data_IF_138024113803
#
_entry.id   IF_138024113803
#
_cell.length_a   1.000
_cell.length_b   1.000
_cell.length_c   1.000
_cell.angle_alpha   90.00
_cell.angle_beta   90.00
_cell.angle_gamma   90.00
#
_symmetry.space_group_name_H-M   'P 1'
#
loop_
_entity.id
_entity.type
_entity.pdbx_description
1 polymer ?
#
# COMPACT_ATOMS: atom_id res chain seq x y z
N UNK A 1 -51.54 4.69 23.69
CA UNK A 1 -50.20 4.14 23.87
C UNK A 1 -49.18 5.94 23.41
N UNK A 2 -49.09 6.48 24.30
CA UNK A 2 -48.30 6.90 25.59
C UNK A 2 -46.99 6.47 25.80
N UNK A 3 -45.67 7.48 25.93
CA UNK A 3 -44.37 7.67 26.45
C UNK A 3 -43.48 7.14 25.01
N UNK A 4 -42.90 7.77 24.34
CA UNK A 4 -42.08 9.26 24.94
C UNK A 4 -40.45 8.25 25.68
N UNK A 5 -39.35 8.35 25.46
CA UNK A 5 -37.94 8.84 26.27
C UNK A 5 -37.12 7.62 25.58
N UNK A 6 -35.62 8.06 25.50
CA UNK A 6 -35.01 9.05 25.74
C UNK A 6 -33.33 9.02 25.30
N UNK A 7 -33.16 10.34 25.26
CA UNK A 7 -31.48 10.65 24.96
C UNK A 7 -30.64 10.63 23.74
N UNK A 8 -30.61 11.91 23.53
CA UNK A 8 -29.39 12.50 24.11
C UNK A 8 -28.74 12.85 22.44
N UNK A 9 -29.28 13.57 21.48
CA UNK A 9 -27.64 14.33 20.55
C UNK A 9 -27.60 15.59 20.62
N UNK A 10 -27.57 15.93 21.88
CA UNK A 10 -27.15 17.22 22.13
C UNK A 10 -25.55 17.49 21.37
N UNK A 11 -25.14 18.58 20.84
CA UNK A 11 -24.02 19.63 20.50
C UNK A 11 -23.38 19.04 18.99
N UNK A 12 -22.80 19.58 18.49
CA UNK A 12 -22.99 21.06 18.30
C UNK A 12 -22.66 21.50 17.12
N UNK A 13 -24.03 22.60 16.65
CA UNK A 13 -23.72 23.62 15.34
C UNK A 13 -23.90 24.86 15.87
N UNK A 14 -22.95 25.63 16.30
CA UNK A 14 -22.77 26.95 16.20
C UNK A 14 -23.39 27.53 15.14
N UNK A 15 -24.88 28.32 15.66
CA UNK A 15 -25.36 29.25 14.49
C UNK A 15 -24.97 30.79 15.33
N UNK A 16 -24.91 31.79 14.73
CA UNK A 16 -25.32 32.99 14.30
C UNK A 16 -25.09 33.34 12.81
N UNK A 17 -26.27 33.29 12.28
CA UNK A 17 -26.73 33.70 11.10
C UNK A 17 -26.76 35.41 11.44
N UNK A 18 -25.84 36.08 10.86
CA UNK A 18 -25.63 37.74 11.11
C UNK A 18 -25.40 37.18 9.76
N UNK A 19 -26.98 38.25 9.39
CA UNK A 19 -27.42 38.66 8.38
C UNK A 19 -26.85 40.50 8.09
N UNK A 20 -25.87 40.29 7.57
CA UNK A 20 -25.11 41.53 6.79
C UNK A 20 -25.08 41.80 5.31
N UNK A 21 -25.98 42.46 4.82
CA UNK A 21 -26.24 42.82 3.54
C UNK A 21 -25.23 43.97 3.25
N UNK A 22 -23.59 43.44 3.17
CA UNK A 22 -23.15 43.57 1.95
C UNK A 22 -21.70 43.14 1.17
N UNK A 23 -21.51 42.55 0.66
CA UNK A 23 -20.91 41.43 -0.40
C UNK A 23 -19.10 41.92 -0.37
N UNK A 24 -18.84 40.87 0.54
CA UNK A 24 -17.53 40.83 0.62
C UNK A 24 -17.03 39.53 1.01
N UNK A 25 -16.22 38.47 -0.36
CA UNK A 25 -15.55 37.04 0.02
C UNK A 25 -15.33 36.67 1.03
N UNK A 26 -15.14 35.43 1.97
CA UNK A 26 -14.95 35.33 2.80
C UNK A 26 -14.33 34.04 2.99
N UNK A 27 -13.07 33.74 2.37
CA UNK A 27 -12.70 32.00 2.44
C UNK A 27 -12.01 31.71 3.75
N UNK A 28 -12.61 31.34 4.81
CA UNK A 28 -12.28 30.38 6.25
C UNK A 28 -12.17 28.94 6.23
N UNK A 29 -10.69 28.21 5.76
CA UNK A 29 -10.46 27.14 6.28
C UNK A 29 -9.88 27.45 7.31
N UNK A 30 -10.25 25.90 8.39
CA UNK A 30 -9.31 25.65 9.77
C UNK A 30 -9.80 23.93 10.00
N UNK A 31 -8.94 23.33 9.68
CA UNK A 31 -8.90 21.73 10.47
C UNK A 31 -9.36 22.06 11.82
N UNK A 32 -9.24 20.94 12.28
CA UNK A 32 -8.92 20.02 13.62
C UNK A 32 -9.10 18.78 13.71
N UNK A 33 -8.69 17.70 13.78
CA UNK A 33 -8.47 16.39 13.99
C UNK A 33 -8.08 16.07 15.62
N UNK A 34 -8.49 15.11 16.09
CA UNK A 34 -8.36 14.24 17.14
C UNK A 34 -8.96 13.14 16.99
N UNK A 35 -7.95 11.91 16.74
CA UNK A 35 -8.02 10.40 17.32
C UNK A 35 -8.97 9.85 18.55
N UNK A 36 -9.45 8.63 18.23
CA UNK A 36 -9.29 7.38 18.80
C UNK A 36 -10.40 6.50 17.98
N UNK A 37 -9.70 5.74 17.31
CA UNK A 37 -10.50 4.74 16.82
C UNK A 37 -9.99 3.21 17.47
N UNK A 38 -11.37 2.57 17.84
CA UNK A 38 -11.88 1.52 18.73
C UNK A 38 -13.24 1.11 17.81
N UNK A 39 -12.80 0.07 16.63
CA UNK A 39 -13.39 -1.37 16.31
C UNK A 39 -12.84 -2.04 15.90
N UNK A 40 -13.09 -3.35 15.96
CA UNK A 40 -13.24 -4.80 15.36
C UNK A 40 -13.98 -4.69 14.14
N UNK A 41 -13.69 -5.76 12.90
CA UNK A 41 -14.75 -6.30 12.20
C UNK A 41 -15.71 -5.91 11.44
N UNK A 42 -14.54 -6.17 9.95
CA UNK A 42 -15.46 -7.07 8.81
C UNK A 42 -16.24 -6.79 7.75
N UNK A 43 -16.07 -7.02 6.70
CA UNK A 43 -17.13 -6.80 5.39
C UNK A 43 -16.99 -6.45 4.35
N UNK A 44 -15.86 -6.19 3.42
CA UNK A 44 -16.03 -5.88 1.73
C UNK A 44 -16.73 -4.66 1.70
N UNK A 45 -15.93 -3.41 1.54
CA UNK A 45 -16.06 -2.53 0.39
C UNK A 45 -15.12 -1.98 0.36
N UNK A 46 -14.75 -1.75 -1.03
CA UNK A 46 -13.05 -1.58 -1.80
C UNK A 46 -13.64 0.26 -1.22
N UNK A 47 -13.12 0.61 -0.25
CA UNK A 47 -12.57 1.92 0.44
C UNK A 47 -11.08 1.73 0.72
N UNK A 48 -10.34 1.90 -0.47
CA UNK A 48 -8.85 1.19 -0.01
C UNK A 48 -8.50 2.98 -0.03
N UNK A 49 -8.54 2.93 1.81
CA UNK A 49 -7.60 4.02 2.44
C UNK A 49 -5.71 3.23 1.49
N UNK A 50 -5.57 4.56 1.35
CA UNK A 50 -4.06 4.27 1.26
C UNK A 50 -3.36 3.15 2.55
N UNK A 51 -2.45 2.38 1.87
CA UNK A 51 -1.79 1.43 2.73
C UNK A 51 -0.61 1.76 3.26
N UNK A 52 -0.40 2.00 4.01
CA UNK A 52 1.17 2.14 4.45
C UNK A 52 2.35 1.76 3.78
N UNK A 53 3.46 2.72 3.53
CA UNK A 53 4.36 2.44 2.70
C UNK A 53 5.33 1.57 3.52
N UNK A 54 5.73 0.31 2.79
CA UNK A 54 6.61 -0.57 3.24
C UNK A 54 8.15 0.05 3.53
N UNK A 55 8.67 -0.15 4.12
CA UNK A 55 9.96 0.07 4.98
C UNK A 55 10.67 -1.12 5.18
N UNK A 56 11.80 -1.41 4.18
CA UNK A 56 13.08 -2.82 4.08
C UNK A 56 14.34 -2.01 4.15
N UNK A 57 15.24 -2.34 5.25
CA UNK A 57 16.47 -2.18 5.35
C UNK A 57 17.15 -3.83 4.46
N UNK A 58 17.70 -3.62 3.34
CA UNK A 58 18.34 -4.56 2.56
C UNK A 58 19.64 -5.39 3.01
N UNK A 59 20.39 -4.49 4.23
CA UNK A 59 21.54 -5.30 4.22
C UNK A 59 21.53 -5.97 5.47
N UNK A 60 20.22 -6.65 5.99
CA UNK A 60 20.01 -7.01 6.52
C UNK A 60 20.11 -8.63 6.11
N UNK A 61 20.20 -9.94 6.94
CA UNK A 61 20.42 -10.94 6.30
C UNK A 61 19.27 -11.52 5.76
N UNK A 62 18.15 -11.08 6.02
CA UNK A 62 17.07 -11.73 5.07
C UNK A 62 16.68 -11.72 3.65
N UNK A 63 17.46 -10.69 3.28
CA UNK A 63 17.92 -9.62 2.00
C UNK A 63 19.14 -9.34 1.57
N UNK A 64 20.31 -10.79 2.00
CA UNK A 64 21.20 -10.83 1.25
C UNK A 64 21.48 -11.04 -0.29
N UNK A 65 20.25 -11.46 -1.05
CA UNK A 65 20.11 -12.36 -2.37
C UNK A 65 20.34 -10.75 -2.75
N UNK A 66 19.30 -9.83 -2.53
CA UNK A 66 19.39 -8.33 -3.12
C UNK A 66 20.43 -7.43 -2.42
N UNK A 67 22.25 -8.07 -1.95
CA UNK A 67 22.93 -7.27 -1.65
C UNK A 67 23.98 -7.44 -3.33
N UNK A 68 23.78 -7.84 -4.08
CA UNK A 68 24.28 -7.95 -5.40
C UNK A 68 23.45 -8.06 -6.69
N UNK A 69 23.71 -6.82 -7.83
CA UNK A 69 22.78 -6.69 -8.96
C UNK A 69 22.53 -8.06 -9.77
N UNK A 70 21.43 -8.30 -10.00
CA UNK A 70 21.08 -9.76 -10.72
C UNK A 70 20.29 -10.41 -9.76
N UNK A 71 20.56 -10.47 -7.95
CA UNK A 71 19.68 -11.24 -7.14
C UNK A 71 18.40 -10.31 -6.57
N UNK A 72 17.63 -11.53 -6.18
CA UNK A 72 16.38 -11.26 -6.38
C UNK A 72 16.13 -12.14 -5.23
N UNK A 73 14.90 -11.90 -4.53
CA UNK A 73 13.80 -12.76 -3.56
C UNK A 73 12.08 -13.39 -3.99
N UNK A 74 12.01 -13.81 -3.57
CA UNK A 74 10.27 -14.09 -3.07
C UNK A 74 10.06 -14.34 -1.79
N UNK A 75 9.62 -12.85 -0.94
CA UNK A 75 9.62 -12.21 0.17
C UNK A 75 7.68 -12.37 0.57
N UNK A 76 7.37 -13.61 0.74
CA UNK A 76 6.14 -14.40 0.85
C UNK A 76 5.64 -13.61 2.16
N UNK A 77 6.14 -13.38 2.92
CA UNK A 77 5.69 -12.24 4.43
C UNK A 77 5.24 -11.22 4.12
N UNK A 78 5.28 -10.80 2.91
CA UNK A 78 4.54 -9.46 2.29
C UNK A 78 4.18 -9.69 0.91
N UNK A 79 3.98 -10.64 0.55
CA UNK A 79 3.53 -11.33 -0.58
C UNK A 79 4.06 -10.91 -1.98
N UNK A 80 5.60 -10.20 -1.96
CA UNK A 80 6.03 -9.87 -2.87
C UNK A 80 7.45 -10.34 -3.30
N UNK A 81 7.59 -10.30 -4.95
CA UNK A 81 8.86 -10.50 -5.57
C UNK A 81 9.76 -9.28 -5.52
N UNK A 82 11.00 -9.30 -5.88
CA UNK A 82 12.18 -8.35 -5.63
C UNK A 82 13.22 -8.86 -6.40
N UNK A 83 13.94 -7.82 -7.12
CA UNK A 83 14.90 -8.24 -8.46
C UNK A 83 15.76 -6.68 -8.19
N UNK A 84 17.24 -7.31 -7.76
CA UNK A 84 18.18 -5.88 -8.10
C UNK A 84 18.14 -5.61 -9.33
N UNK A 85 18.08 -4.87 -9.97
CA UNK A 85 18.32 -4.33 -11.06
C UNK A 85 19.69 -3.41 -11.77
N UNK A 86 19.89 -2.73 -10.74
CA UNK A 86 21.12 -1.67 -10.70
C UNK A 86 21.72 -1.69 -9.77
N UNK A 87 22.82 -0.84 -9.11
CA UNK A 87 23.13 -0.19 -7.73
C UNK A 87 22.10 0.61 -7.55
N UNK A 88 21.24 1.05 -7.71
CA UNK A 88 20.07 1.84 -7.55
C UNK A 88 18.77 1.68 -7.34
N UNK A 89 18.47 0.26 -8.02
CA UNK A 89 16.91 0.38 -8.57
C UNK A 89 16.69 -1.14 -7.79
N UNK A 90 16.04 -1.30 -7.42
CA UNK A 90 15.24 -2.84 -7.25
C UNK A 90 13.62 -2.55 -7.69
N UNK A 91 13.65 -3.74 -8.42
CA UNK A 91 11.57 -3.87 -9.32
C UNK A 91 11.32 -4.86 -8.20
N UNK A 92 10.04 -4.38 -7.01
CA UNK A 92 8.76 -4.77 -6.51
C UNK A 92 7.85 -5.41 -7.17
N UNK A 93 7.53 -6.46 -7.45
CA UNK A 93 6.41 -7.16 -7.79
C UNK A 93 5.19 -7.71 -6.73
N UNK A 94 4.44 -7.88 -7.31
CA UNK A 94 3.12 -9.22 -6.34
C UNK A 94 3.22 -10.24 -6.90
N UNK A 95 4.05 -11.17 -5.72
CA UNK A 95 4.44 -12.66 -6.03
C UNK A 95 3.16 -13.25 -6.70
N UNK A 96 1.59 -13.05 -6.68
CA UNK A 96 1.04 -13.78 -7.10
C UNK A 96 1.33 -13.83 -8.74
N UNK A 97 1.16 -15.09 -8.95
CA UNK A 97 1.18 -16.14 -10.13
C UNK A 97 -0.12 -15.42 -10.77
N UNK A 98 0.35 -14.57 -11.80
CA UNK A 98 -0.95 -14.37 -12.86
C UNK A 98 -1.54 -15.08 -13.50
N UNK A 99 -1.41 -16.55 -13.56
CA UNK A 99 -2.03 -17.55 -13.76
C UNK A 99 -3.32 -18.22 -13.18
N UNK A 100 -2.89 -18.16 -11.53
CA UNK A 100 -3.42 -18.88 -10.68
C UNK A 100 -3.61 -18.51 -9.49
N UNK A 101 -2.47 -17.49 -9.09
CA UNK A 101 -2.48 -17.09 -7.74
C UNK A 101 -1.68 -17.57 -6.89
N UNK A 102 -0.79 -18.56 -6.95
CA UNK A 102 -0.07 -19.32 -6.75
C UNK A 102 1.34 -18.36 -5.96
N UNK A 103 2.33 -18.23 -5.37
CA UNK A 103 3.27 -17.28 -4.21
C UNK A 103 4.35 -18.32 -4.22
N UNK A 104 4.53 -19.12 -3.86
CA UNK A 104 5.79 -19.43 -3.02
C UNK A 104 6.59 -20.44 -3.73
N UNK A 105 6.64 -20.83 -4.98
CA UNK A 105 7.41 -21.32 -6.21
C UNK A 105 7.54 -20.50 -7.42
N UNK A 106 8.65 -19.94 -7.10
CA UNK A 106 9.78 -18.76 -7.98
C UNK A 106 10.93 -19.33 -8.35
N UNK A 107 11.06 -18.84 -9.82
CA UNK A 107 12.57 -19.49 -10.11
C UNK A 107 12.90 -18.15 -10.92
N UNK A 108 14.13 -17.70 -10.59
CA UNK A 108 14.68 -15.72 -11.52
C UNK A 108 15.53 -16.48 -13.03
N UNK A 109 15.56 -16.31 -13.98
CA UNK A 109 16.87 -16.21 -14.77
C UNK A 109 17.71 -15.10 -15.47
N UNK A 110 17.15 -14.07 -14.45
CA UNK A 110 18.16 -12.33 -14.96
C UNK A 110 17.00 -11.86 -15.77
N UNK A 111 16.04 -11.91 -16.36
CA UNK A 111 15.03 -11.35 -17.09
C UNK A 111 13.42 -11.61 -16.91
N UNK A 112 13.07 -13.01 -16.29
CA UNK A 112 11.61 -13.44 -16.08
C UNK A 112 11.33 -14.23 -14.76
N UNK A 113 10.76 -13.93 -14.19
CA UNK A 113 10.28 -14.89 -13.05
C UNK A 113 9.06 -16.10 -13.36
N UNK A 114 9.95 -17.42 -13.33
CA UNK A 114 8.97 -18.60 -13.73
C UNK A 114 8.34 -19.08 -12.58
N UNK A 115 6.50 -19.34 -12.44
CA UNK A 115 6.23 -20.19 -11.47
C UNK A 115 6.25 -21.21 -11.69
N UNK A 116 6.98 -22.05 -10.83
CA UNK A 116 7.19 -23.82 -10.68
C UNK A 116 5.89 -24.66 -10.88
N UNK A 117 5.03 -23.77 -10.51
CA UNK A 117 3.67 -25.00 -10.69
C UNK A 117 3.49 -25.16 -12.34
N UNK A 118 3.51 -24.48 -13.19
CA UNK A 118 2.87 -24.70 -14.57
C UNK A 118 4.25 -24.03 -15.69
N UNK A 119 5.77 -23.76 -14.74
CA UNK A 119 6.38 -23.07 -15.78
C UNK A 119 6.07 -22.14 -16.73
N UNK A 120 5.07 -20.88 -16.43
CA UNK A 120 4.93 -19.92 -16.86
C UNK A 120 5.81 -18.65 -16.85
N UNK A 121 6.27 -18.11 -17.06
CA UNK A 121 7.43 -17.08 -17.29
C UNK A 121 6.71 -15.64 -17.62
N UNK A 122 7.03 -15.09 -16.69
CA UNK A 122 6.84 -13.37 -16.89
C UNK A 122 8.21 -12.12 -16.70
N UNK A 123 8.11 -11.60 -17.42
CA UNK A 123 9.22 -10.72 -17.81
C UNK A 123 9.23 -9.76 -15.95
N UNK A 124 10.55 -9.68 -16.37
CA UNK A 124 10.78 -7.86 -14.60
C UNK A 124 10.67 -7.43 -15.53
N UNK A 125 9.92 -6.63 -16.11
CA UNK A 125 9.72 -4.89 -16.43
C UNK A 125 8.09 -4.65 -15.85
N UNK A 126 8.59 -3.70 -15.80
CA UNK A 126 6.86 -2.94 -15.18
C UNK A 126 5.46 -3.06 -16.10
N UNK A 127 6.20 -2.97 -17.29
CA UNK A 127 4.91 -3.36 -18.11
C UNK A 127 4.58 -4.22 -18.27
N UNK A 128 5.33 -5.51 -17.77
CA UNK A 128 4.99 -6.88 -18.04
C UNK A 128 3.43 -7.05 -17.37
N UNK A 129 2.90 -8.61 -17.30
CA UNK A 129 2.14 -9.39 -16.74
C UNK A 129 1.94 -9.14 -15.42
N UNK A 130 3.09 -9.27 -14.72
CA UNK A 130 3.07 -8.95 -12.97
C UNK A 130 3.34 -8.06 -12.61
N UNK A 131 2.06 -7.45 -11.86
CA UNK A 131 1.69 -5.80 -10.78
C UNK A 131 2.90 -5.15 -10.45
N UNK A 132 3.29 -4.81 -10.86
CA UNK A 132 4.72 -4.12 -10.43
C UNK A 132 4.05 -2.95 -9.26
N UNK A 133 4.89 -2.51 -8.31
CA UNK A 133 4.67 -1.41 -6.99
C UNK A 133 5.68 -0.37 -7.41
N UNK A 134 5.53 0.64 -6.70
CA UNK A 134 6.31 2.05 -6.44
C UNK A 134 7.52 1.64 -5.68
N UNK A 135 8.81 1.83 -5.90
CA UNK A 135 10.05 1.33 -4.80
C UNK A 135 11.22 2.48 -5.21
N UNK A 136 11.54 2.99 -4.08
CA UNK A 136 12.34 3.65 -3.95
C UNK A 136 13.73 3.06 -3.16
N UNK A 137 14.91 3.14 -3.74
CA UNK A 137 16.03 2.67 -2.57
C UNK A 137 17.52 3.61 -2.46
N UNK A 138 17.66 4.27 -1.17
CA UNK A 138 18.48 5.30 -0.93
C UNK A 138 19.17 4.09 0.21
N UNK A 139 20.62 4.02 -0.44
CA UNK A 139 21.42 3.32 0.30
C UNK A 139 20.92 2.08 0.58
N UNK A 140 20.59 1.62 1.44
CA UNK A 140 20.27 0.21 1.90
C UNK A 140 18.60 0.21 2.53
N UNK A 141 18.20 1.68 2.20
CA UNK A 141 17.06 1.58 2.76
C UNK A 141 15.46 1.55 1.28
N UNK A 142 14.72 0.37 1.52
CA UNK A 142 13.70 0.16 0.21
C UNK A 142 12.76 0.52 0.89
N UNK A 143 12.13 1.98 0.13
CA UNK A 143 10.55 1.91 0.29
C UNK A 143 9.66 1.75 -0.41
N UNK A 144 8.41 0.62 -0.15
CA UNK A 144 7.80 0.19 -1.58
C UNK A 144 6.44 1.00 -1.35
N UNK A 145 5.92 1.37 -2.29
CA UNK A 145 4.34 2.11 -2.32
C UNK A 145 3.39 1.41 -2.91
N UNK A 146 2.27 0.54 -2.60
CA UNK A 146 1.03 -0.41 -3.16
C UNK A 146 -0.11 0.44 -4.10
#
# INVERSE_FOLDING_TARGET
>A
MSSKDRREFLKTACMPVVLAAFGISVLEACSTEEDDDSYEYGASGSTSNPSDPVKLDISSSDFNSLQTVGGWLNFTSKNILLVRISETEIRVFDNKCPHQGNRDKWTYNGSQFTCGYHNNSYSDSCSGALTCYDAELEGNNLTITF
#
